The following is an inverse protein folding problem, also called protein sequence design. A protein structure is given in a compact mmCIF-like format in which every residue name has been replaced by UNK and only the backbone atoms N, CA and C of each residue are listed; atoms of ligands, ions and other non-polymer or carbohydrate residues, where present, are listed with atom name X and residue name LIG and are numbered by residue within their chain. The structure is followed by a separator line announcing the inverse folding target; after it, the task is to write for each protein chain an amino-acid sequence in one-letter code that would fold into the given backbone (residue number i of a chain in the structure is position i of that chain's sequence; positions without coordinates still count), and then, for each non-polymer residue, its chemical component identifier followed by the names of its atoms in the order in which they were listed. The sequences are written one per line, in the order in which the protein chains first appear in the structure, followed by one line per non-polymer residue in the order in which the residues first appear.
data_IF_441240046280
#
_entry.id   IF_441240046280
#
_cell.length_a   1.000
_cell.length_b   1.000
_cell.length_c   1.000
_cell.angle_alpha   90.00
_cell.angle_beta   90.00
_cell.angle_gamma   90.00
#
_symmetry.space_group_name_H-M   'P 1'
#
loop_
_entity.id
_entity.type
_entity.pdbx_description
1 polymer ?
#
# COMPACT_ATOMS: atom_id res chain seq x y z
N UNK A 1 -5.99 -15.93 -0.16
CA UNK A 1 -4.98 -14.96 0.68
C UNK A 1 -3.87 -15.21 0.18
N UNK A 2 -2.85 -14.36 -0.46
CA UNK A 2 -1.65 -14.77 -0.78
C UNK A 2 -0.70 -13.98 0.24
N UNK A 3 0.22 -14.77 0.74
CA UNK A 3 1.10 -14.41 1.69
C UNK A 3 3.01 -14.70 1.09
N UNK A 4 3.30 -13.63 1.50
CA UNK A 4 4.70 -13.56 1.00
C UNK A 4 5.56 -13.66 2.12
N UNK A 5 6.61 -14.51 1.87
CA UNK A 5 7.07 -15.37 3.36
C UNK A 5 8.63 -14.50 3.49
N UNK A 6 9.11 -13.46 1.98
CA UNK A 6 10.80 -13.38 1.92
C UNK A 6 10.85 -11.79 2.03
N UNK A 7 9.75 -11.23 2.52
CA UNK A 7 9.83 -9.92 2.54
C UNK A 7 8.89 -9.76 4.26
N UNK A 8 10.15 -9.33 5.35
CA UNK A 8 10.13 -9.14 6.16
C UNK A 8 9.01 -8.05 6.84
N UNK A 9 8.65 -6.81 6.28
CA UNK A 9 7.79 -6.34 6.89
C UNK A 9 6.03 -6.59 6.33
N UNK A 10 5.81 -7.67 5.54
CA UNK A 10 5.03 -8.37 5.14
C UNK A 10 4.31 -9.48 5.08
N UNK A 11 5.70 -10.20 5.98
CA UNK A 11 5.14 -11.84 6.31
C UNK A 11 4.01 -12.06 7.57
N UNK A 12 4.12 -11.38 8.26
CA UNK A 12 3.27 -11.54 9.56
C UNK A 12 2.23 -11.27 9.53
N UNK A 13 1.26 -10.08 9.01
CA UNK A 13 0.34 -9.47 8.60
C UNK A 13 -0.69 -10.66 8.43
N UNK A 14 -0.59 -11.28 7.10
CA UNK A 14 -1.22 -12.47 6.27
C UNK A 14 -2.05 -13.72 7.32
N UNK A 15 -0.65 -13.69 8.21
CA UNK A 15 -0.86 -15.03 9.26
C UNK A 15 -1.86 -14.91 9.94
N UNK A 16 -1.69 -13.51 10.81
CA UNK A 16 -2.35 -12.93 11.87
C UNK A 16 -4.20 -12.60 11.09
N UNK A 17 -4.17 -11.79 10.03
CA UNK A 17 -5.42 -12.13 9.36
C UNK A 17 -6.25 -13.50 8.96
N UNK A 18 -5.36 -14.28 8.54
CA UNK A 18 -5.94 -15.89 8.22
C UNK A 18 -6.79 -16.26 9.46
N UNK A 19 -6.11 -16.12 10.64
CA UNK A 19 -6.70 -16.93 12.08
C UNK A 19 -7.43 -15.97 12.49
N UNK A 20 -7.95 -14.23 12.46
CA UNK A 20 -8.86 -13.39 12.80
C UNK A 20 -10.22 -14.06 11.86
N UNK A 21 -9.89 -13.88 10.65
CA UNK A 21 -10.75 -14.35 9.22
C UNK A 21 -11.17 -15.97 9.58
N UNK A 22 -10.58 -16.79 10.25
CA UNK A 22 -11.11 -18.30 10.72
C UNK A 22 -12.27 -18.46 11.93
N UNK A 23 -11.67 -17.43 12.45
CA UNK A 23 -12.23 -16.91 13.53
C UNK A 23 -13.81 -16.51 13.49
N UNK A 24 -13.64 -15.57 12.73
CA UNK A 24 -14.85 -14.89 12.25
C UNK A 24 -15.64 -15.61 11.31
N UNK A 25 -15.40 -16.96 10.82
CA UNK A 25 -16.43 -18.39 10.15
C UNK A 25 -15.78 -18.29 8.81
N UNK A 26 -14.69 -17.72 8.20
CA UNK A 26 -14.45 -17.52 6.85
C UNK A 26 -13.57 -18.79 6.66
N UNK A 27 -13.62 -19.36 5.75
CA UNK A 27 -12.25 -20.46 4.94
C UNK A 27 -11.35 -19.92 4.23
N UNK A 28 -10.69 -19.84 5.23
CA UNK A 28 -9.27 -19.12 4.68
C UNK A 28 -8.16 -20.25 3.62
N UNK A 29 -7.73 -19.84 2.60
CA UNK A 29 -7.00 -20.68 1.86
C UNK A 29 -5.97 -19.76 1.97
N UNK A 30 -4.84 -19.92 2.32
CA UNK A 30 -3.60 -18.88 2.75
C UNK A 30 -2.34 -19.85 1.88
N UNK A 31 -1.98 -18.69 0.83
CA UNK A 31 -1.18 -19.37 -0.11
C UNK A 31 0.43 -18.31 0.39
N UNK A 32 1.24 -19.39 0.87
CA UNK A 32 2.62 -18.93 1.31
C UNK A 32 3.16 -19.11 -0.40
N UNK A 33 4.12 -17.46 -0.76
CA UNK A 33 5.18 -17.19 -1.66
C UNK A 33 5.80 -16.47 -1.68
N UNK A 34 6.68 -15.87 -2.50
CA UNK A 34 7.61 -15.06 -2.66
C UNK A 34 7.12 -13.76 -2.99
N UNK A 35 7.24 -12.68 -2.87
CA UNK A 35 6.74 -11.47 -3.03
C UNK A 35 6.32 -11.00 -4.50
N UNK A 36 7.58 -11.42 -5.29
CA UNK A 36 7.99 -11.01 -6.86
C UNK A 36 6.38 -12.06 -6.89
N UNK A 37 5.80 -12.97 -7.16
CA UNK A 37 4.77 -13.84 -7.66
C UNK A 37 3.89 -12.87 -6.96
N UNK A 38 3.66 -12.64 -5.62
CA UNK A 38 2.40 -11.28 -5.24
C UNK A 38 2.83 -9.77 -6.30
N UNK A 39 3.54 -9.66 -6.69
CA UNK A 39 3.30 -8.24 -7.77
C UNK A 39 3.24 -8.63 -8.94
N UNK A 40 3.69 -9.73 -9.89
CA UNK A 40 2.69 -10.44 -10.78
C UNK A 40 1.24 -10.57 -10.48
N UNK A 41 0.95 -11.30 -9.64
CA UNK A 41 -0.60 -12.27 -9.78
C UNK A 41 -1.74 -11.37 -9.18
N UNK A 42 -0.84 -9.74 -8.50
CA UNK A 42 -2.25 -8.76 -8.13
C UNK A 42 -2.85 -8.15 -9.06
N UNK A 43 -2.32 -8.44 -10.73
CA UNK A 43 -2.82 -7.64 -11.64
C UNK A 43 -4.03 -8.84 -12.27
N UNK A 44 -3.75 -9.92 -12.03
CA UNK A 44 -5.16 -10.95 -12.34
C UNK A 44 -6.01 -10.64 -11.84
N UNK A 45 -7.34 -10.22 -13.04
CA UNK A 45 -8.25 -10.06 -12.49
C UNK A 45 -9.26 -11.87 -13.26
N UNK A 46 -8.71 -12.63 -13.35
CA UNK A 46 -9.26 -13.86 -13.08
C UNK A 46 -9.74 -14.65 -11.78
N UNK A 47 -10.41 -15.50 -12.03
CA UNK A 47 -11.41 -16.24 -10.86
C UNK A 47 -10.14 -17.10 -10.10
N UNK A 48 -9.89 -16.82 -8.68
CA UNK A 48 -9.05 -17.57 -7.92
C UNK A 48 -8.05 -18.82 -7.87
N UNK A 49 -9.28 -19.72 -8.94
CA UNK A 49 -8.41 -21.48 -9.46
C UNK A 49 -7.87 -20.85 -10.99
N UNK A 50 -7.34 -19.92 -11.25
CA UNK A 50 -6.50 -19.31 -12.92
C UNK A 50 -6.08 -18.23 -12.61
N UNK A 51 -5.53 -18.59 -11.53
CA UNK A 51 -4.17 -17.36 -10.61
C UNK A 51 -4.75 -15.74 -10.73
N UNK A 52 -6.50 -15.92 -10.05
CA UNK A 52 -6.96 -14.75 -9.01
C UNK A 52 -6.50 -14.69 -8.33
N UNK A 53 -7.19 -13.96 -7.34
CA UNK A 53 -6.69 -13.72 -5.72
C UNK A 53 -7.94 -12.72 -4.95
N UNK A 54 -8.46 -12.93 -3.79
CA UNK A 54 -8.74 -12.31 -3.08
C UNK A 54 -8.30 -11.11 -1.71
N UNK A 55 -7.18 -11.39 -1.34
CA UNK A 55 -6.91 -10.73 -0.37
C UNK A 55 -5.00 -10.57 -0.65
N UNK A 56 -4.65 -9.44 -0.68
CA UNK A 56 -3.01 -9.58 -0.24
C UNK A 56 -2.66 -8.76 0.83
N UNK A 57 -1.52 -8.15 1.24
CA UNK A 57 -0.89 -7.51 2.04
C UNK A 57 0.06 -6.75 1.69
N UNK A 58 0.35 -4.85 1.43
CA UNK A 58 1.18 -4.28 0.76
C UNK A 58 1.71 -3.31 1.63
N UNK A 59 2.40 -2.14 1.42
CA UNK A 59 2.65 -0.99 2.10
C UNK A 59 3.08 0.11 1.04
N UNK A 60 3.45 0.64 1.55
CA UNK A 60 4.06 2.25 0.74
C UNK A 60 4.79 2.73 2.09
N UNK A 61 5.62 3.78 0.86
CA UNK A 61 6.61 4.91 1.77
C UNK A 61 5.92 5.81 1.94
N UNK A 62 6.15 6.87 2.94
CA UNK A 62 5.54 7.96 3.44
C UNK A 62 4.90 9.24 2.20
N UNK A 63 5.99 8.88 1.27
CA UNK A 63 5.88 10.14 0.38
C UNK A 63 4.91 9.41 -0.76
N UNK A 64 4.64 8.01 -1.07
CA UNK A 64 3.69 7.73 -2.22
C UNK A 64 2.34 8.18 -1.20
N UNK A 65 1.80 8.20 -0.07
CA UNK A 65 1.08 8.57 0.33
C UNK A 65 0.48 9.59 0.72
N UNK A 66 1.32 10.14 0.61
CA UNK A 66 1.21 11.76 1.67
C UNK A 66 -0.13 12.65 0.70
N UNK A 67 -0.35 12.50 -0.10
CA UNK A 67 -1.48 13.15 -0.97
C UNK A 67 -2.64 12.40 -1.29
N UNK A 68 -3.51 12.34 -1.47
CA UNK A 68 -4.63 11.53 -2.68
C UNK A 68 -4.29 11.25 -3.98
N UNK A 69 -3.73 12.34 -4.84
CA UNK A 69 -3.22 12.48 -6.50
C UNK A 69 -2.35 11.05 -6.28
N UNK A 70 -1.17 10.99 -5.18
CA UNK A 70 -0.13 10.17 -5.24
C UNK A 70 -0.66 8.83 -4.73
N UNK A 71 -1.56 9.19 -4.25
CA UNK A 71 -1.72 7.78 -3.11
C UNK A 71 -2.63 6.84 -4.77
N UNK A 72 -2.20 5.72 -4.75
CA UNK A 72 -2.69 4.40 -5.93
C UNK A 72 -3.73 3.71 -5.49
N UNK A 73 -3.66 3.82 -4.09
CA UNK A 73 -4.57 2.74 -2.97
C UNK A 73 -6.16 3.40 -3.24
N UNK A 74 -6.33 4.74 -2.93
CA UNK A 74 -7.47 5.41 -2.79
C UNK A 74 -8.25 5.69 -4.33
N UNK A 75 -7.58 5.23 -5.06
CA UNK A 75 -8.36 5.73 -6.87
C UNK A 75 -9.23 4.94 -6.98
N UNK A 76 -10.31 5.32 -6.98
CA UNK A 76 -11.64 4.84 -8.07
C UNK A 76 -11.70 4.36 -9.28
N UNK A 77 -11.05 3.84 -9.93
CA UNK A 77 -10.87 3.80 -11.69
C UNK A 77 -11.62 2.36 -12.15
N UNK A 78 -11.49 1.73 -11.24
CA UNK A 78 -11.69 0.62 -11.22
C UNK A 78 -11.07 -0.69 -12.05
N UNK A 79 -11.33 -1.42 -13.23
CA UNK A 79 -10.24 -2.39 -13.78
C UNK A 79 -9.23 -1.47 -14.88
N UNK A 80 -9.68 -0.03 -15.02
CA UNK A 80 -9.12 0.55 -16.14
C UNK A 80 -8.44 1.38 -15.86
N UNK A 81 -6.93 1.65 -15.25
CA UNK A 81 -6.03 2.57 -14.95
C UNK A 81 -6.52 2.61 -12.87
N UNK A 82 -7.14 1.97 -12.14
CA UNK A 82 -7.43 1.35 -10.94
C UNK A 82 -6.10 0.98 -10.67
N UNK A 83 -6.09 0.85 -8.87
CA UNK A 83 -5.17 0.09 -8.05
C UNK A 83 -5.52 -1.34 -7.50
N UNK A 84 -5.04 -2.39 -7.87
CA UNK A 84 -5.15 -3.68 -7.85
C UNK A 84 -6.28 -3.62 -6.72
N UNK A 85 -7.55 -4.52 -7.16
CA UNK A 85 -8.95 -4.50 -6.42
C UNK A 85 -10.22 -3.94 -6.77
N UNK A 86 -9.80 -3.10 -7.95
CA UNK A 86 -10.82 -2.92 -8.99
C UNK A 86 -11.75 -1.95 -8.35
N UNK A 87 -11.71 -1.54 -7.36
CA UNK A 87 -12.78 -0.22 -6.74
C UNK A 87 -13.06 0.51 -7.86
N UNK A 88 -14.24 1.07 -7.69
CA UNK A 88 -14.71 2.35 -9.37
C UNK A 88 -15.49 3.03 -8.36
N UNK A 89 -15.22 4.06 -8.48
CA UNK A 89 -15.71 5.09 -7.16
C UNK A 89 -15.72 6.82 -7.81
N UNK A 90 -17.00 7.29 -8.58
CA UNK A 90 -16.85 8.29 -9.10
C UNK A 90 -16.87 9.72 -8.25
N UNK A 91 -16.78 9.37 -7.03
CA UNK A 91 -17.14 10.82 -6.22
C UNK A 91 -15.63 10.52 -5.50
N UNK A 92 -14.99 9.59 -5.10
CA UNK A 92 -13.69 9.84 -5.13
C UNK A 92 -12.52 10.15 -6.28
N UNK A 93 -13.14 10.13 -7.17
CA UNK A 93 -12.62 10.28 -8.19
C UNK A 93 -12.57 12.27 -8.71
N UNK A 94 -13.31 12.68 -8.27
CA UNK A 94 -14.60 13.67 -8.70
C UNK A 94 -13.55 14.52 -7.41
N UNK A 95 -12.92 14.13 -6.12
CA UNK A 95 -12.56 14.73 -4.93
C UNK A 95 -11.00 14.69 -5.45
N UNK A 96 -10.67 13.64 -6.03
CA UNK A 96 -9.11 13.75 -6.44
C UNK A 96 -8.75 14.73 -7.40
N UNK A 97 -9.70 14.96 -8.61
CA UNK A 97 -9.62 15.89 -9.27
C UNK A 97 -9.45 16.98 -8.65
N UNK A 98 -10.35 17.53 -7.75
CA UNK A 98 -11.05 18.61 -7.29
C UNK A 98 -9.54 19.17 -6.24
N UNK A 99 -9.12 18.03 -5.50
CA UNK A 99 -8.18 18.39 -4.74
C UNK A 99 -6.86 18.79 -5.76
N UNK A 100 -6.44 18.13 -6.60
CA UNK A 100 -5.27 18.52 -7.60
C UNK A 100 -5.69 20.03 -8.13
N UNK A 101 -6.65 20.37 -8.31
CA UNK A 101 -6.53 21.72 -9.08
C UNK A 101 -6.93 22.34 -7.98
N UNK A 102 -6.90 22.64 -6.52
CA UNK A 102 -6.91 23.00 -5.39
C UNK A 102 -5.66 23.95 -5.31
N UNK A 103 -5.75 25.03 -4.96
CA UNK A 103 -4.28 26.39 -4.89
C UNK A 103 -4.57 26.57 -3.23
N UNK A 104 -5.51 26.02 -2.42
CA UNK A 104 -5.34 26.66 -1.14
C UNK A 104 -5.27 25.11 -0.27
N UNK A 105 -4.06 25.27 0.30
CA UNK A 105 -3.68 24.01 1.60
C UNK A 105 -4.76 23.61 2.81
N UNK A 106 -5.71 24.46 2.59
CA UNK A 106 -6.96 24.25 3.96
C UNK A 106 -8.05 23.44 3.23
N UNK A 107 -8.21 23.69 2.00
CA UNK A 107 -9.34 23.30 0.77
C UNK A 107 -8.45 21.84 0.70
N UNK A 108 -7.47 21.57 0.42
CA UNK A 108 -6.91 20.54 -0.10
C UNK A 108 -6.65 19.58 1.05
N UNK A 109 -6.70 19.94 2.52
CA UNK A 109 -6.85 19.07 3.53
C UNK A 109 -8.37 18.99 3.95
N UNK A 110 -9.23 19.55 3.56
CA UNK A 110 -10.84 19.01 3.76
C UNK A 110 -11.32 18.11 2.84
N UNK A 111 -10.74 18.15 1.21
CA UNK A 111 -10.79 17.05 0.39
C UNK A 111 -10.24 16.31 0.80
N UNK A 112 -9.11 16.07 0.97
CA UNK A 112 -8.51 14.95 1.76
C UNK A 112 -9.20 14.09 2.97
N UNK A 113 -9.72 14.66 3.86
CA UNK A 113 -10.39 14.14 4.45
C UNK A 113 -12.07 13.44 4.35
N UNK A 114 -12.92 14.20 2.95
CA UNK A 114 -14.02 13.62 2.50
C UNK A 114 -12.91 12.37 2.20
N UNK A 115 -12.26 12.47 1.23
CA UNK A 115 -11.66 10.86 0.24
C UNK A 115 -11.19 9.83 1.64
N UNK A 116 -10.52 10.22 2.64
CA UNK A 116 -10.09 9.20 3.52
C UNK A 116 -11.69 8.60 4.51
N UNK A 117 -13.02 9.61 4.25
CA UNK A 117 -14.34 8.91 5.28
C UNK A 117 -14.84 8.10 4.47
N UNK A 118 -14.67 8.34 2.91
CA UNK A 118 -15.56 7.77 1.64
C UNK A 118 -14.81 6.45 1.58
N UNK A 119 -13.06 6.60 1.64
CA UNK A 119 -12.67 4.84 1.52
C UNK A 119 -12.79 4.14 2.56
N UNK A 120 -12.84 4.78 4.30
CA UNK A 120 -13.85 4.18 5.36
C UNK A 120 -14.91 3.26 5.26
N UNK A 121 -16.19 4.35 4.80
CA UNK A 121 -17.45 3.73 4.07
C UNK A 121 -17.62 2.42 3.22
N UNK A 122 -16.76 2.69 2.25
CA UNK A 122 -16.97 2.19 1.14
C UNK A 122 -15.58 0.45 0.97
N UNK A 123 -14.28 0.52 1.97
CA UNK A 123 -13.57 -0.01 2.15
C UNK A 123 -12.65 -0.77 1.11
N UNK A 124 -12.70 0.98 -0.03
CA UNK A 124 -11.63 0.79 -0.94
C UNK A 124 -10.39 -0.42 -0.66
N UNK A 125 -9.73 0.29 0.22
CA UNK A 125 -8.69 -0.61 0.82
C UNK A 125 -8.38 -0.46 2.80
N UNK A 126 -8.10 -1.36 3.47
CA UNK A 126 -7.87 -1.68 4.91
C UNK A 126 -6.64 -0.83 5.35
N UNK A 127 -6.60 0.18 5.74
CA UNK A 127 -5.35 0.98 6.31
C UNK A 127 -4.90 0.14 7.24
N UNK A 128 -4.28 -0.73 7.85
CA UNK A 128 -3.26 -1.40 8.89
C UNK A 128 -2.36 -0.58 9.67
N UNK A 129 -2.12 0.77 9.87
CA UNK A 129 -1.38 1.53 10.50
C UNK A 129 0.20 2.03 9.50
N UNK A 130 1.26 2.39 10.71
CA UNK A 130 2.45 3.39 9.91
C UNK A 130 3.37 2.74 11.17
N UNK A 131 4.26 2.21 10.46
CA UNK A 131 5.65 1.92 10.89
C UNK A 131 6.29 2.86 10.52
N UNK A 132 7.84 3.00 11.59
CA UNK A 132 9.23 3.23 10.90
C UNK A 132 10.21 1.66 10.90
N UNK A 133 10.35 1.81 9.86
CA UNK A 133 11.73 1.11 9.64
C UNK A 133 13.37 1.21 9.93
N UNK A 134 13.58 0.87 11.24
CA UNK A 134 15.03 0.94 11.32
C UNK A 134 16.11 0.47 10.52
N UNK A 135 16.92 1.42 10.21
CA UNK A 135 17.95 1.21 9.08
C UNK A 135 19.59 1.43 9.86
N UNK A 136 20.48 0.34 10.08
CA UNK A 136 21.89 0.48 10.91
C UNK A 136 22.80 0.85 9.92
N UNK A 137 24.06 1.24 10.20
CA UNK A 137 24.92 1.57 9.38
C UNK A 137 26.14 1.15 10.08
N UNK A 138 27.41 0.77 9.76
CA UNK A 138 28.72 0.96 10.17
C UNK A 138 28.99 2.07 10.85
N UNK A 139 29.66 2.17 11.54
CA UNK A 139 30.29 4.06 12.34
C UNK A 139 31.06 4.03 11.20
N UNK A 140 32.02 3.40 10.38
CA UNK A 140 33.15 3.66 9.36
C UNK A 140 32.19 4.37 7.86
N UNK A 141 30.98 4.33 7.52
CA UNK A 141 30.22 4.51 6.70
C UNK A 141 29.83 6.39 7.23
N UNK A 142 29.78 7.26 6.24
CA UNK A 142 29.76 8.78 6.77
C UNK A 142 28.66 8.86 5.29
N UNK A 143 28.10 10.16 5.54
CA UNK A 143 27.08 11.00 4.36
C UNK A 143 25.59 9.70 4.21
N UNK A 144 25.67 9.30 5.48
CA UNK A 144 24.29 8.54 5.30
C UNK A 144 23.41 9.66 5.51
N UNK A 145 22.00 9.91 4.84
CA UNK A 145 20.89 10.58 4.12
C UNK A 145 19.62 9.72 4.77
N UNK A 146 19.12 10.66 5.43
CA UNK A 146 17.88 10.85 5.98
C UNK A 146 16.75 10.40 4.86
N UNK A 147 15.81 9.94 5.19
CA UNK A 147 14.69 10.10 4.03
C UNK A 147 13.98 8.54 3.75
N UNK A 148 12.94 9.09 3.08
CA UNK A 148 11.47 8.12 2.93
C UNK A 148 11.90 7.00 2.20
N UNK A 149 13.41 6.66 1.72
CA UNK A 149 13.51 5.35 0.58
C UNK A 149 15.61 5.29 1.35
N UNK A 150 15.49 5.45 2.22
CA UNK A 150 16.65 4.93 2.66
C UNK A 150 17.16 3.61 2.15
N UNK A 151 18.50 2.88 1.73
CA UNK A 151 19.47 4.04 1.47
C UNK A 151 19.29 4.36 0.15
N UNK A 152 19.66 6.16 0.09
CA UNK A 152 20.14 6.43 -0.75
C UNK A 152 22.06 6.59 -0.72
N UNK A 153 22.72 5.66 -2.08
CA UNK A 153 23.93 5.57 -2.04
C UNK A 153 25.32 6.53 -2.64
N UNK A 154 24.49 7.79 -3.70
CA UNK A 154 24.96 8.37 -3.89
C UNK A 154 25.95 9.62 -2.60
N UNK A 155 25.72 9.47 -1.77
CA UNK A 155 26.52 10.42 -0.44
C UNK A 155 27.40 9.69 0.03
N UNK A 156 27.10 8.24 0.09
CA UNK A 156 27.70 7.57 0.94
C UNK A 156 28.84 7.11 0.72
N UNK A 157 30.14 7.20 1.86
CA UNK A 157 31.87 6.90 1.58
C UNK A 157 31.78 6.23 2.98
N UNK A 158 32.81 5.36 2.94
CA UNK A 158 33.71 4.86 3.81
C UNK A 158 35.08 5.49 3.87
N UNK A 159 35.12 5.79 5.41
CA UNK A 159 36.02 6.04 6.10
C UNK A 159 36.85 5.01 6.34
N UNK A 160 38.22 5.35 5.54
CA UNK A 160 39.75 4.12 5.64
C UNK A 160 39.72 3.61 7.04
#
# INVERSE_FOLDING_TARGET
MMAPGDVVALKAQPIVAAQLLREAGFKVDLQATDWQTVVTRRASQKPVKEGGWNMFFTNWVGADVANPVANVSVGGRGTKGGWFGWAEDADIEKLRDAYARSSSPEEQKKIAAEIQKLNYERVIYVPLGQYLAPSAWRKTLTGVLDGPATPIFWNIEKKD
#
